data_IF_302958191951
#
_entry.id   IF_302958191951
#
_cell.length_a   1.000
_cell.length_b   1.000
_cell.length_c   1.000
_cell.angle_alpha   90.00
_cell.angle_beta   90.00
_cell.angle_gamma   90.00
#
_symmetry.space_group_name_H-M   'P 1'
#
loop_
_entity.id
_entity.type
_entity.pdbx_description
1 polymer ?
#
# COMPACT_ATOMS: atom_id res chain seq x y z
N UNK A 1 -22.93 -11.04 -10.94
CA UNK A 1 -21.27 -11.00 -11.46
C UNK A 1 -21.35 -9.35 -11.09
N UNK A 2 -20.46 -8.92 -10.28
CA UNK A 2 -20.42 -7.60 -10.04
C UNK A 2 -19.23 -7.42 -10.11
N UNK A 3 -18.56 -6.56 -11.41
CA UNK A 3 -17.76 -5.69 -12.16
C UNK A 3 -17.03 -5.41 -10.68
N UNK A 4 -16.21 -5.98 -10.60
CA UNK A 4 -15.68 -4.89 -9.29
C UNK A 4 -14.49 -3.98 -10.40
N UNK A 5 -14.60 -2.63 -10.20
CA UNK A 5 -14.00 -1.46 -10.73
C UNK A 5 -12.70 -1.59 -10.22
N UNK A 6 -11.68 -1.85 -11.07
CA UNK A 6 -10.53 -1.28 -10.87
C UNK A 6 -10.21 -0.22 -10.71
N UNK A 7 -9.93 -0.01 -9.44
CA UNK A 7 -9.74 1.24 -9.00
C UNK A 7 -7.92 1.71 -9.77
N UNK A 8 -8.10 2.31 -10.86
CA UNK A 8 -7.10 2.74 -11.40
C UNK A 8 -6.69 3.47 -10.23
N UNK A 9 -5.10 3.35 -9.66
CA UNK A 9 -4.49 3.76 -8.28
C UNK A 9 -4.37 5.17 -9.05
N UNK A 10 -5.25 6.01 -8.39
CA UNK A 10 -5.31 7.54 -8.85
C UNK A 10 -3.67 8.38 -9.05
N UNK A 11 -3.27 8.69 -10.39
CA UNK A 11 -2.13 8.89 -10.67
C UNK A 11 -1.73 10.40 -9.89
N UNK A 12 -2.36 10.85 -9.05
CA UNK A 12 -2.64 12.12 -8.60
C UNK A 12 -1.22 12.07 -7.18
N UNK A 13 -0.61 12.19 -7.42
CA UNK A 13 0.95 12.62 -6.57
C UNK A 13 0.03 13.34 -5.22
N UNK A 14 -0.62 12.75 -4.11
CA UNK A 14 -0.99 13.12 -3.10
C UNK A 14 0.20 13.90 -1.82
N UNK A 15 0.60 15.03 -1.74
CA UNK A 15 0.98 15.58 -0.55
C UNK A 15 0.29 14.73 0.69
N UNK A 16 0.32 13.68 0.87
CA UNK A 16 0.04 13.56 2.55
C UNK A 16 0.88 13.45 3.88
N UNK A 17 0.63 14.91 4.08
CA UNK A 17 1.59 15.27 5.79
C UNK A 17 1.71 14.99 6.84
N UNK A 18 1.06 13.78 7.02
CA UNK A 18 1.30 12.46 7.69
C UNK A 18 1.89 11.42 8.02
N UNK A 19 2.10 10.27 8.71
CA UNK A 19 2.37 8.82 8.98
C UNK A 19 1.12 8.53 9.00
N UNK A 20 0.28 8.44 9.55
CA UNK A 20 -1.47 7.80 9.98
C UNK A 20 -2.13 7.75 8.57
N UNK A 21 -2.06 9.06 7.84
CA UNK A 21 -3.19 9.05 6.93
C UNK A 21 -2.80 7.96 5.80
N UNK A 22 -1.24 7.58 5.38
CA UNK A 22 -0.27 7.02 4.51
C UNK A 22 -0.91 5.49 5.15
N UNK A 23 -0.23 5.15 6.27
CA UNK A 23 -0.75 3.77 6.58
C UNK A 23 -2.53 3.50 6.32
N UNK A 24 -3.33 4.68 6.07
CA UNK A 24 -4.35 4.07 6.31
C UNK A 24 -4.97 3.77 5.15
N UNK A 25 -4.18 4.85 4.00
CA UNK A 25 -4.27 4.74 2.70
C UNK A 25 -3.88 3.83 2.21
N UNK A 26 -2.38 3.17 2.91
CA UNK A 26 -2.07 2.15 2.24
C UNK A 26 -2.87 0.55 2.70
N UNK A 27 -3.72 0.65 3.64
CA UNK A 27 -4.11 -0.38 4.25
C UNK A 27 -5.64 -0.32 3.49
N UNK A 28 -5.98 0.82 2.96
CA UNK A 28 -7.52 0.65 1.86
C UNK A 28 -7.08 -0.25 0.93
N UNK A 29 -5.81 0.15 0.25
CA UNK A 29 -5.22 -0.31 -1.17
C UNK A 29 -4.71 -1.78 -1.05
N UNK A 30 -4.18 -2.64 0.07
CA UNK A 30 -4.35 -3.67 0.43
C UNK A 30 -5.61 -4.81 0.73
N UNK A 31 -6.43 -3.77 1.11
CA UNK A 31 -7.96 -4.13 1.40
C UNK A 31 -8.71 -4.43 0.00
N UNK A 32 -8.62 -3.75 -1.40
CA UNK A 32 -8.44 -4.08 -2.27
C UNK A 32 -7.95 -4.73 -2.98
N UNK A 33 -7.16 -5.57 -2.26
CA UNK A 33 -6.22 -6.88 -3.38
C UNK A 33 -5.32 -6.29 -4.17
N UNK A 34 -5.02 -4.93 -4.09
CA UNK A 34 -3.41 -4.82 -4.59
C UNK A 34 -2.63 -5.24 -4.02
N UNK A 35 -1.24 -4.63 -4.30
CA UNK A 35 -0.16 -4.88 -3.58
C UNK A 35 0.97 -3.61 -3.73
N UNK A 36 1.37 -3.68 -2.87
CA UNK A 36 2.83 -2.27 -2.63
C UNK A 36 3.68 -2.97 -2.93
N UNK A 37 4.74 -1.85 -2.50
CA UNK A 37 6.49 -1.81 -2.69
C UNK A 37 6.74 -0.72 -2.14
N UNK A 38 8.08 -0.36 -1.88
CA UNK A 38 9.04 0.72 -1.65
C UNK A 38 8.67 1.69 -2.32
N UNK A 39 8.83 1.46 -4.23
CA UNK A 39 8.63 2.54 -4.99
C UNK A 39 7.45 2.56 -5.01
N UNK A 40 6.28 1.97 -4.57
CA UNK A 40 4.76 2.33 -5.12
C UNK A 40 4.85 3.72 -4.03
N UNK A 41 4.98 3.08 -2.50
CA UNK A 41 4.96 4.30 -1.61
C UNK A 41 5.88 5.29 -1.79
N UNK A 42 7.30 5.40 -2.22
CA UNK A 42 7.70 6.96 -3.06
C UNK A 42 6.91 7.58 -4.01
N UNK A 43 6.33 6.75 -4.82
CA UNK A 43 5.73 7.58 -5.90
C UNK A 43 4.37 8.06 -5.69
N UNK A 44 3.67 8.06 -5.02
CA UNK A 44 1.77 7.63 -4.29
C UNK A 44 2.28 9.34 -3.49
N UNK A 45 3.48 9.32 -2.26
CA UNK A 45 2.95 9.74 -1.52
C UNK A 45 4.23 11.01 -1.38
N UNK A 46 5.45 10.66 -2.30
CA UNK A 46 6.52 11.84 -2.60
C UNK A 46 7.20 11.64 -1.38
N UNK A 47 8.18 10.80 -1.00
CA UNK A 47 8.23 10.18 0.51
C UNK A 47 10.04 9.58 0.39
N UNK A 48 10.68 10.11 0.80
CA UNK A 48 11.87 9.38 1.41
C UNK A 48 11.65 7.61 1.00
N UNK A 49 12.86 7.03 0.34
CA UNK A 49 13.06 5.79 0.59
C UNK A 49 13.01 5.02 2.26
N UNK A 50 13.89 5.81 2.89
CA UNK A 50 13.86 5.69 4.30
C UNK A 50 12.35 5.56 4.59
N UNK A 51 11.58 6.66 4.64
CA UNK A 51 9.74 6.47 5.33
C UNK A 51 9.15 5.45 4.48
N UNK A 52 9.63 5.55 3.38
CA UNK A 52 8.75 3.99 2.93
C UNK A 52 9.11 2.96 3.25
N UNK A 53 10.37 2.65 3.60
CA UNK A 53 10.53 1.28 3.75
C UNK A 53 9.76 1.36 5.53
N UNK A 54 9.97 2.37 6.43
CA UNK A 54 9.23 2.39 7.39
C UNK A 54 8.01 2.44 7.31
N UNK A 55 7.45 2.70 6.58
CA UNK A 55 5.75 2.34 6.45
C UNK A 55 5.17 1.07 5.81
N UNK A 56 6.38 0.17 5.47
CA UNK A 56 6.31 -1.05 5.08
C UNK A 56 6.40 -1.90 6.27
N UNK A 57 7.55 -1.53 6.57
CA UNK A 57 8.11 -2.16 8.44
C UNK A 57 6.44 -1.88 9.54
N UNK A 58 6.35 -0.90 9.37
CA UNK A 58 4.66 -0.87 10.15
C UNK A 58 3.99 -1.67 9.78
N UNK A 59 3.30 -2.04 8.44
CA UNK A 59 2.41 -2.85 7.93
C UNK A 59 2.88 -4.50 7.86
N UNK A 60 4.15 -4.72 8.89
CA UNK A 60 4.92 -6.04 8.30
C UNK A 60 4.00 -7.11 9.27
N UNK A 61 3.45 -6.84 10.17
CA UNK A 61 2.86 -7.97 10.60
C UNK A 61 0.96 -8.14 9.92
N UNK A 62 0.65 -7.59 8.53
CA UNK A 62 -0.61 -7.55 8.30
C UNK A 62 0.04 -8.13 6.55
N UNK A 63 1.47 -8.21 6.73
CA UNK A 63 1.78 -8.19 5.00
C UNK A 63 2.20 -9.83 4.74
N UNK A 64 1.67 -10.09 3.72
CA UNK A 64 2.44 -11.10 3.06
C UNK A 64 3.73 -10.95 1.80
N UNK A 65 4.80 -12.03 1.18
CA UNK A 65 5.14 -11.65 0.11
C UNK A 65 4.66 -12.03 -1.07
N UNK A 66 4.45 -10.93 -1.79
CA UNK A 66 3.81 -11.46 -3.46
C UNK A 66 4.65 -11.50 -4.63
N UNK A 67 5.73 -11.84 -4.12
CA UNK A 67 7.09 -12.06 -4.89
C UNK A 67 7.90 -10.83 -4.77
N UNK A 68 9.08 -10.44 -5.08
CA UNK A 68 10.32 -9.93 -5.66
C UNK A 68 10.25 -8.36 -4.86
N UNK A 69 9.93 -8.17 -3.72
CA UNK A 69 10.09 -6.10 -3.46
C UNK A 69 8.89 -6.16 -3.59
N UNK A 70 7.32 -7.05 -3.26
CA UNK A 70 5.78 -6.63 -3.18
C UNK A 70 5.53 -7.12 -2.32
N UNK A 71 4.56 -6.69 -1.79
CA UNK A 71 3.65 -7.41 -0.65
C UNK A 71 2.48 -7.30 -0.36
N UNK A 72 1.64 -8.22 -0.25
CA UNK A 72 0.23 -8.37 -0.46
C UNK A 72 -0.78 -8.40 0.99
N UNK A 73 -1.86 -8.20 1.10
CA UNK A 73 -2.50 -8.62 2.48
C UNK A 73 -1.93 -9.83 2.86
N UNK A 74 -1.83 -10.36 4.01
CA UNK A 74 -1.83 -11.67 4.64
C UNK A 74 -3.38 -12.28 3.77
N UNK A 75 -3.35 -13.54 3.40
CA UNK A 75 -5.10 -14.25 3.14
C UNK A 75 -5.61 -13.72 4.09
N UNK A 76 -5.11 -14.70 5.67
CA UNK A 76 -5.67 -14.74 7.04
C UNK A 76 -6.69 -13.52 7.28
N UNK A 77 -6.15 -12.20 6.72
CA UNK A 77 -6.95 -11.04 6.69
C UNK A 77 -8.17 -10.62 6.05
N UNK A 78 -8.05 -11.18 4.71
CA UNK A 78 -9.01 -11.33 3.76
C UNK A 78 -10.31 -11.28 4.63
N UNK A 79 -11.45 -10.72 4.40
CA UNK A 79 -12.53 -11.31 4.44
C UNK A 79 -13.09 -12.25 3.73
#
# INVERSE_FOLDING_TARGET
MARMATMKASRCRQRVTGQGERLIRLTMVLFYGQTISVRYIIRQFDVSPRTARRDLAQLAFVLESAGPHRWRLAPSLKP
#
